data_IF_663367852135
#
_entry.id   IF_663367852135
#
_cell.length_a   1.000
_cell.length_b   1.000
_cell.length_c   1.000
_cell.angle_alpha   90.00
_cell.angle_beta   90.00
_cell.angle_gamma   90.00
#
_symmetry.space_group_name_H-M   'P 1'
#
loop_
_entity.id
_entity.type
_entity.pdbx_description
1 polymer ?
#
# COMPACT_ATOMS: atom_id res chain seq x y z
N UNK A 1 -25.54 17.05 5.00
CA UNK A 1 -25.07 16.83 6.15
C UNK A 1 -25.38 15.28 6.28
N UNK A 2 -23.73 14.73 6.11
CA UNK A 2 -22.85 13.84 6.74
C UNK A 2 -21.39 13.94 6.52
N UNK A 3 -21.13 14.62 8.29
CA UNK A 3 -20.20 14.53 8.66
C UNK A 3 -19.81 13.76 10.28
N UNK A 4 -18.96 13.18 10.35
CA UNK A 4 -18.42 12.85 11.77
C UNK A 4 -18.83 11.47 11.92
N UNK A 5 -17.73 10.57 11.61
CA UNK A 5 -17.24 9.80 13.06
C UNK A 5 -16.34 8.87 12.50
N UNK A 6 -14.89 9.31 11.90
CA UNK A 6 -14.25 8.18 11.85
C UNK A 6 -12.82 8.35 13.18
N UNK A 7 -12.93 7.63 14.10
CA UNK A 7 -12.25 7.18 14.78
C UNK A 7 -10.74 6.75 14.45
N UNK A 8 -9.57 7.80 15.33
CA UNK A 8 -8.21 7.41 15.81
C UNK A 8 -7.63 6.56 14.89
N UNK A 9 -6.73 7.18 13.82
CA UNK A 9 -5.91 6.58 13.37
C UNK A 9 -5.42 7.18 11.97
N UNK A 10 -5.06 8.46 12.47
CA UNK A 10 -4.64 9.14 11.12
C UNK A 10 -3.70 9.04 10.09
N UNK A 11 -4.19 7.99 9.03
CA UNK A 11 -3.06 8.61 7.88
C UNK A 11 -4.18 9.34 6.98
N UNK A 12 -4.13 10.78 6.97
CA UNK A 12 -4.65 10.89 6.03
C UNK A 12 -4.03 10.90 4.66
N UNK A 13 -5.00 10.90 3.32
CA UNK A 13 -4.37 10.56 2.12
C UNK A 13 -3.17 11.50 1.85
N UNK A 14 -1.94 11.67 1.89
CA UNK A 14 -1.12 12.88 1.61
C UNK A 14 -0.76 13.31 0.08
N UNK A 15 -1.30 12.53 -0.82
CA UNK A 15 -1.25 12.85 -2.28
C UNK A 15 -2.54 12.47 -2.73
N UNK A 16 -2.89 13.14 -4.25
CA UNK A 16 -3.99 12.82 -5.09
C UNK A 16 -3.51 11.09 -5.75
N UNK A 17 -2.87 10.67 -5.91
CA UNK A 17 -2.28 9.42 -5.94
C UNK A 17 -3.06 8.70 -5.17
N UNK A 18 -2.97 8.71 -4.07
CA UNK A 18 -3.89 7.75 -3.37
C UNK A 18 -5.00 7.64 -3.33
N UNK A 19 -5.55 9.31 -3.64
CA UNK A 19 -7.51 9.42 -3.88
C UNK A 19 -7.57 8.86 -5.34
N UNK A 20 -6.78 8.44 -6.12
CA UNK A 20 -6.47 7.69 -7.68
C UNK A 20 -6.35 6.66 -7.52
N UNK A 21 -5.55 6.25 -6.39
CA UNK A 21 -5.45 4.67 -6.60
C UNK A 21 -7.19 3.79 -5.47
N UNK A 22 -7.20 4.15 -4.88
CA UNK A 22 -8.21 3.97 -3.40
C UNK A 22 -9.80 3.98 -4.26
N UNK A 23 -10.09 4.54 -5.18
CA UNK A 23 -11.00 4.32 -5.70
C UNK A 23 -11.28 2.89 -6.69
N UNK A 24 -10.71 1.96 -6.91
CA UNK A 24 -10.18 0.89 -7.34
C UNK A 24 -10.60 -0.77 -6.79
N UNK A 25 -10.57 0.08 -4.98
CA UNK A 25 -11.03 -1.58 -4.26
C UNK A 25 -12.74 -1.71 -3.84
N UNK A 26 -13.37 -0.46 -4.23
CA UNK A 26 -14.59 -0.88 -3.87
C UNK A 26 -15.29 -1.25 -4.70
N UNK A 27 -15.24 -1.88 -6.02
CA UNK A 27 -16.08 -2.24 -7.23
C UNK A 27 -16.28 -3.37 -7.08
N UNK A 28 -16.44 -4.39 -6.43
CA UNK A 28 -16.32 -5.69 -6.16
C UNK A 28 -16.93 -6.51 -4.54
N UNK A 29 -18.31 -5.93 -4.58
CA UNK A 29 -19.25 -6.42 -3.46
C UNK A 29 -20.71 -6.24 -3.01
N UNK A 30 -21.31 -6.90 -4.53
CA UNK A 30 -22.49 -6.16 -4.91
C UNK A 30 -23.29 -7.78 -4.55
N UNK A 31 -23.18 -8.46 -3.31
CA UNK A 31 -23.87 -9.57 -3.40
C UNK A 31 -25.36 -8.79 -1.79
N UNK A 32 -26.35 -9.22 -2.60
CA UNK A 32 -27.44 -9.11 -1.67
C UNK A 32 -27.86 -10.26 -0.87
N UNK A 33 -27.56 -9.93 0.36
CA UNK A 33 -27.90 -10.71 1.52
C UNK A 33 -29.47 -11.24 1.05
N UNK A 34 -29.95 -12.24 1.03
CA UNK A 34 -31.38 -12.89 1.68
C UNK A 34 -31.02 -13.09 3.17
N UNK A 35 -32.42 -12.65 3.71
CA UNK A 35 -32.14 -12.90 4.97
C UNK A 35 -32.88 -13.87 5.25
N UNK A 36 -32.29 -14.80 6.07
CA UNK A 36 -32.63 -16.27 6.72
C UNK A 36 -31.82 -16.27 8.16
N UNK A 37 -33.26 -16.30 9.26
CA UNK A 37 -32.62 -15.84 10.55
C UNK A 37 -33.58 -17.76 11.21
N UNK A 38 -33.04 -17.73 12.20
CA UNK A 38 -31.96 -18.43 12.74
C UNK A 38 -32.03 -19.83 13.58
N UNK A 39 -31.29 -20.61 13.82
CA UNK A 39 -31.44 -21.55 14.69
C UNK A 39 -29.75 -22.20 15.50
N UNK A 40 -30.16 -21.70 16.92
CA UNK A 40 -29.01 -22.15 17.90
C UNK A 40 -28.14 -23.51 17.24
N UNK A 41 -26.47 -23.22 18.00
CA UNK A 41 -25.88 -23.84 19.09
C UNK A 41 -24.76 -23.27 19.83
N UNK A 42 -24.71 -23.54 21.18
CA UNK A 42 -23.43 -22.82 22.01
C UNK A 42 -22.31 -22.79 21.50
N UNK A 43 -21.80 -21.91 21.20
CA UNK A 43 -19.86 -21.81 21.75
C UNK A 43 -20.09 -20.84 22.41
N UNK A 44 -19.24 -20.81 23.38
CA UNK A 44 -18.75 -19.75 25.00
C UNK A 44 -18.20 -18.81 24.15
N UNK A 45 -18.45 -17.40 23.24
CA UNK A 45 -18.08 -16.29 22.82
C UNK A 45 -17.70 -15.64 24.08
N UNK A 46 -16.62 -15.41 24.66
CA UNK A 46 -15.74 -14.97 25.65
C UNK A 46 -16.30 -13.19 25.08
N UNK A 47 -16.67 -12.69 25.98
CA UNK A 47 -17.33 -10.90 25.17
C UNK A 47 -15.95 -10.39 25.13
N UNK A 48 -16.57 -9.57 23.83
CA UNK A 48 -15.63 -9.00 22.88
C UNK A 48 -14.99 -7.86 23.62
N UNK A 49 -14.29 -7.64 23.85
CA UNK A 49 -12.88 -6.63 24.34
C UNK A 49 -12.63 -6.08 23.30
N UNK A 50 -12.75 -4.24 23.84
CA UNK A 50 -11.83 -3.53 22.86
C UNK A 50 -10.41 -4.29 22.53
N UNK A 51 -10.13 -3.30 21.52
CA UNK A 51 -8.93 -3.52 20.55
C UNK A 51 -7.82 -4.56 20.82
N UNK A 52 -8.14 -5.66 20.71
CA UNK A 52 -6.70 -6.41 21.47
C UNK A 52 -5.06 -5.65 21.11
N UNK A 53 -3.96 -5.91 21.68
CA UNK A 53 -3.28 -4.73 20.85
C UNK A 53 -2.58 -6.02 20.34
N UNK A 54 -1.99 -5.68 19.23
CA UNK A 54 -1.20 -6.62 17.89
C UNK A 54 -0.63 -7.30 18.68
N UNK A 55 0.87 -7.10 20.07
CA UNK A 55 1.34 -7.85 21.02
C UNK A 55 1.01 -8.80 21.69
N UNK A 56 -0.48 -9.11 21.98
CA UNK A 56 -1.14 -10.01 22.81
C UNK A 56 -1.87 -10.55 21.76
N UNK A 57 -2.21 -10.75 20.24
CA UNK A 57 -2.65 -11.76 19.44
C UNK A 57 -1.50 -12.27 19.21
N UNK A 58 -0.19 -12.11 18.89
CA UNK A 58 1.38 -12.54 18.36
C UNK A 58 1.37 -13.89 19.55
N UNK A 59 1.52 -13.00 20.70
CA UNK A 59 1.55 -13.74 21.77
C UNK A 59 0.76 -15.05 22.23
N UNK A 60 -0.62 -15.12 21.86
CA UNK A 60 -1.48 -16.29 21.88
C UNK A 60 -1.55 -17.28 20.54
N UNK A 61 -1.05 -16.30 19.43
CA UNK A 61 -0.68 -17.48 18.38
C UNK A 61 0.19 -18.17 18.65
N UNK A 62 1.34 -17.55 19.41
CA UNK A 62 2.57 -18.35 19.44
C UNK A 62 2.46 -19.75 20.54
N UNK A 63 1.48 -19.30 21.82
CA UNK A 63 0.45 -20.00 22.63
C UNK A 63 -0.21 -21.12 21.99
N UNK A 64 -0.25 -21.05 20.78
CA UNK A 64 -0.94 -22.48 19.76
C UNK A 64 -2.81 -21.94 19.79
N UNK A 65 -2.67 -20.59 19.59
CA UNK A 65 -4.16 -20.04 19.74
C UNK A 65 -4.50 -19.51 18.27
N UNK A 66 -5.03 -20.37 17.72
CA UNK A 66 -5.50 -20.07 16.36
C UNK A 66 -6.78 -19.19 15.80
N UNK A 67 -7.04 -19.06 16.63
CA UNK A 67 -8.43 -18.12 16.85
C UNK A 67 -7.70 -16.34 16.39
N UNK A 68 -6.21 -16.15 17.24
CA UNK A 68 -5.70 -14.90 17.29
C UNK A 68 -4.93 -15.02 15.90
N UNK A 69 -4.72 -15.88 14.99
CA UNK A 69 -4.10 -15.62 13.75
C UNK A 69 -5.38 -14.70 13.28
N UNK A 70 -6.54 -15.49 13.02
CA UNK A 70 -8.03 -14.86 12.53
C UNK A 70 -7.85 -13.64 12.20
N UNK A 71 -7.88 -13.29 13.65
CA UNK A 71 -8.02 -11.13 14.07
C UNK A 71 -6.35 -10.74 13.30
N UNK A 72 -5.49 -11.28 13.42
CA UNK A 72 -4.15 -10.79 12.87
C UNK A 72 -4.47 -10.49 11.46
N UNK A 73 -5.12 -11.74 10.50
CA UNK A 73 -5.31 -11.77 9.76
C UNK A 73 -6.77 -10.83 9.11
N UNK A 74 -7.79 -10.49 9.34
CA UNK A 74 -8.91 -9.71 9.25
C UNK A 74 -8.12 -8.49 9.39
N UNK A 75 -7.66 -7.61 10.51
CA UNK A 75 -7.29 -6.53 10.59
C UNK A 75 -5.73 -6.12 9.87
N UNK A 76 -4.84 -6.46 9.07
CA UNK A 76 -4.10 -6.67 8.35
C UNK A 76 -4.25 -6.92 6.31
N UNK A 77 -5.32 -7.69 6.10
CA UNK A 77 -5.53 -8.20 5.01
C UNK A 77 -5.72 -6.41 3.94
N UNK A 78 -6.72 -6.00 4.78
CA UNK A 78 -6.90 -4.52 3.95
C UNK A 78 -5.40 -3.85 3.51
N UNK A 79 -4.46 -3.78 4.42
CA UNK A 79 -2.84 -3.42 4.30
C UNK A 79 -1.94 -3.70 3.76
N UNK A 80 -1.97 -5.53 3.71
CA UNK A 80 -1.57 -6.13 2.46
C UNK A 80 -1.60 -6.05 1.38
N UNK A 81 -3.02 -6.36 0.77
CA UNK A 81 -3.56 -6.16 -0.26
C UNK A 81 -3.46 -4.75 -0.83
N UNK A 82 -3.24 -3.37 -0.02
CA UNK A 82 -3.19 -2.33 -0.96
C UNK A 82 -1.77 -2.05 -0.99
N UNK A 83 -1.05 -2.88 -0.82
CA UNK A 83 0.49 -2.94 -0.64
C UNK A 83 1.01 -3.81 -2.03
N UNK A 84 -0.21 -4.95 -1.39
CA UNK A 84 0.35 -5.95 -2.89
C UNK A 84 0.01 -5.20 -4.28
N UNK A 85 -0.89 -4.63 -4.58
CA UNK A 85 -1.47 -3.89 -5.60
C UNK A 85 -1.16 -2.81 -5.95
N UNK A 86 -0.37 -2.14 -5.37
CA UNK A 86 1.02 -0.83 -5.57
C UNK A 86 2.07 -1.39 -6.31
N UNK A 87 2.52 -2.57 -5.48
CA UNK A 87 3.61 -3.66 -5.66
C UNK A 87 3.82 -4.55 -7.46
N UNK A 88 2.43 -5.20 -7.25
CA UNK A 88 2.07 -6.09 -8.05
C UNK A 88 2.15 -5.28 -9.69
N UNK A 89 3.44 -6.44 -10.20
CA UNK A 89 3.98 -6.11 -11.71
C UNK A 89 3.02 -7.09 -12.86
N UNK A 90 2.74 -6.93 -14.14
CA UNK A 90 2.36 -7.69 -14.95
C UNK A 90 2.30 -9.09 -14.75
N UNK A 91 1.62 -9.96 -14.86
CA UNK A 91 1.32 -11.24 -15.33
C UNK A 91 1.23 -11.89 -13.59
N UNK A 92 1.12 -11.44 -12.61
CA UNK A 92 0.59 -12.05 -11.54
C UNK A 92 -0.72 -11.56 -10.87
N UNK A 93 -1.61 -12.72 -10.06
CA UNK A 93 -2.34 -12.46 -9.55
C UNK A 93 -2.46 -11.73 -8.06
N UNK A 94 -3.24 -10.79 -7.83
CA UNK A 94 -2.92 -10.14 -6.35
C UNK A 94 -3.56 -10.89 -5.80
N UNK A 95 -4.83 -11.55 -5.55
CA UNK A 95 -5.42 -12.19 -4.51
C UNK A 95 -4.61 -13.93 -4.15
N UNK A 96 -3.99 -14.43 -5.30
CA UNK A 96 -2.83 -15.42 -5.08
C UNK A 96 -2.02 -14.83 -4.16
N UNK A 97 -0.81 -14.01 -4.66
CA UNK A 97 -0.36 -13.04 -3.90
C UNK A 97 -0.34 -13.10 -2.37
N UNK A 98 -1.64 -12.56 -1.93
CA UNK A 98 -1.75 -11.49 -0.67
C UNK A 98 -2.36 -13.29 0.34
N UNK A 99 -2.51 -14.18 -0.46
CA UNK A 99 -2.92 -15.70 0.22
C UNK A 99 -1.61 -16.14 0.23
N UNK A 100 -0.60 -15.68 -0.25
CA UNK A 100 1.02 -16.52 -0.11
C UNK A 100 1.37 -15.23 1.09
N UNK A 101 1.82 -14.28 1.11
CA UNK A 101 1.81 -13.53 2.05
C UNK A 101 1.26 -13.77 3.57
N UNK A 102 0.42 -14.16 3.34
CA UNK A 102 -0.63 -14.75 4.87
C UNK A 102 -0.01 -15.90 5.26
N UNK A 103 -0.12 -17.19 4.44
CA UNK A 103 0.44 -18.33 4.62
C UNK A 103 1.93 -18.11 4.98
N UNK A 104 3.06 -17.07 4.65
CA UNK A 104 4.56 -16.87 4.75
C UNK A 104 4.49 -16.60 6.07
N UNK A 105 3.62 -15.10 6.54
CA UNK A 105 3.34 -14.83 8.15
C UNK A 105 3.08 -15.48 8.84
N UNK A 106 2.04 -16.40 8.54
CA UNK A 106 1.44 -18.15 9.79
C UNK A 106 2.52 -18.65 9.63
N UNK A 107 3.62 -18.62 9.15
CA UNK A 107 4.63 -20.06 9.17
C UNK A 107 5.92 -19.02 9.52
N UNK A 108 5.99 -18.06 9.93
CA UNK A 108 6.77 -16.65 10.13
C UNK A 108 6.79 -16.30 11.54
N UNK A 109 5.56 -16.09 12.13
CA UNK A 109 4.92 -15.33 13.11
C UNK A 109 5.59 -16.53 14.40
N UNK A 110 5.42 -17.30 14.40
CA UNK A 110 5.98 -17.89 15.70
C UNK A 110 7.57 -17.37 16.12
N UNK A 111 8.07 -16.97 15.03
CA UNK A 111 9.88 -16.68 15.33
C UNK A 111 9.72 -15.22 15.50
N UNK A 112 8.82 -14.45 15.53
CA UNK A 112 8.81 -13.15 15.99
C UNK A 112 8.78 -12.83 17.01
N UNK A 113 9.75 -11.70 17.47
CA UNK A 113 10.68 -11.61 18.97
C UNK A 113 10.00 -10.08 19.23
N UNK A 114 9.42 -9.43 18.09
CA UNK A 114 8.92 -8.01 18.48
C UNK A 114 9.79 -7.14 18.45
N UNK A 115 11.55 -7.50 17.68
CA UNK A 115 12.41 -6.47 17.64
C UNK A 115 12.25 -5.07 16.93
N UNK A 116 11.01 -5.43 16.35
CA UNK A 116 10.92 -4.11 15.34
C UNK A 116 9.16 -4.02 15.38
N UNK A 117 8.84 -3.01 14.97
CA UNK A 117 7.11 -2.81 14.85
C UNK A 117 6.48 -3.97 13.84
N UNK A 118 5.17 -4.65 14.42
CA UNK A 118 4.77 -5.30 13.68
C UNK A 118 4.03 -5.27 12.03
N UNK A 119 4.19 -3.87 12.10
CA UNK A 119 3.63 -3.18 10.39
C UNK A 119 5.11 -3.38 9.63
N UNK A 120 6.06 -2.84 10.21
CA UNK A 120 7.52 -3.17 9.64
C UNK A 120 7.83 -4.58 9.15
N UNK A 121 7.81 -5.62 10.58
CA UNK A 121 8.08 -6.96 9.58
C UNK A 121 6.93 -7.56 8.62
N UNK A 122 5.87 -7.03 8.99
CA UNK A 122 4.48 -7.71 7.99
C UNK A 122 4.75 -7.14 6.72
N UNK A 123 5.32 -5.54 6.62
CA UNK A 123 5.53 -5.31 5.12
C UNK A 123 7.02 -5.39 4.20
N UNK A 124 8.08 -6.23 5.38
CA UNK A 124 9.03 -6.77 4.96
C UNK A 124 8.55 -8.23 3.97
N UNK A 125 7.86 -8.70 4.88
CA UNK A 125 7.19 -10.05 4.48
C UNK A 125 6.53 -9.98 3.16
N UNK A 126 5.34 -9.10 3.17
CA UNK A 126 4.92 -8.64 2.27
C UNK A 126 5.73 -8.42 0.84
N UNK A 127 6.66 -7.60 0.74
CA UNK A 127 7.46 -7.01 -0.36
C UNK A 127 8.49 -8.22 -1.14
N UNK A 128 9.15 -9.01 0.28
CA UNK A 128 10.00 -10.25 -0.65
C UNK A 128 9.00 -11.06 -1.03
N UNK A 129 8.15 -11.58 -0.69
CA UNK A 129 6.91 -12.41 -1.59
C UNK A 129 6.43 -11.74 -2.81
N UNK A 130 6.24 -10.53 -2.77
CA UNK A 130 5.88 -9.60 -4.48
C UNK A 130 7.42 -10.21 -4.94
N UNK A 131 8.40 -9.57 -4.30
CA UNK A 131 9.39 -9.82 -5.48
C UNK A 131 10.02 -11.03 -5.36
N UNK A 132 9.94 -12.03 -4.89
CA UNK A 132 10.05 -13.69 -5.44
C UNK A 132 8.92 -13.67 -7.18
N UNK A 133 7.76 -13.15 -6.84
CA UNK A 133 6.75 -13.56 -7.78
C UNK A 133 7.43 -12.85 -9.47
N UNK A 134 7.42 -11.79 -8.99
CA UNK A 134 8.30 -10.69 -10.20
C UNK A 134 8.90 -11.49 -10.61
N UNK A 135 10.01 -12.21 -9.91
CA UNK A 135 11.55 -12.51 -10.55
C UNK A 135 11.14 -13.94 -11.20
N UNK A 136 9.80 -14.81 -10.37
CA UNK A 136 9.59 -15.75 -11.34
C UNK A 136 8.47 -15.66 -12.35
N UNK A 137 7.94 -14.54 -13.25
CA UNK A 137 7.28 -14.08 -13.51
C UNK A 137 8.32 -13.94 -15.22
N UNK A 138 9.25 -13.32 -14.65
CA UNK A 138 10.45 -12.51 -15.81
C UNK A 138 11.10 -14.08 -16.20
N UNK A 139 11.31 -14.79 -15.64
CA UNK A 139 12.15 -16.03 -15.88
C UNK A 139 10.94 -17.42 -16.72
N UNK A 140 9.88 -17.44 -16.47
CA UNK A 140 9.20 -17.92 -17.81
C UNK A 140 9.37 -17.85 -18.35
N UNK A 141 9.53 -18.15 -19.56
CA UNK A 141 9.87 -18.06 -21.08
C UNK A 141 8.21 -17.89 -21.39
N UNK A 142 7.88 -16.82 -22.60
CA UNK A 142 6.72 -15.84 -23.47
C UNK A 142 5.94 -17.46 -24.03
N UNK A 143 5.84 -18.44 -23.96
CA UNK A 143 4.98 -19.39 -24.35
C UNK A 143 3.53 -19.37 -23.80
N UNK A 144 2.84 -18.22 -23.09
CA UNK A 144 1.59 -17.74 -22.53
C UNK A 144 1.03 -16.61 -22.40
N UNK A 145 2.41 -15.71 -23.43
CA UNK A 145 1.39 -14.24 -23.46
C UNK A 145 0.66 -14.11 -24.39
N UNK A 146 -0.48 -14.55 -24.24
CA UNK A 146 -1.56 -14.28 -25.30
C UNK A 146 -1.53 -12.91 -24.90
N UNK A 147 -2.62 -12.13 -25.59
CA UNK A 147 -2.35 -10.49 -25.53
C UNK A 147 -2.84 -10.28 -24.55
N UNK A 148 -2.10 -9.22 -23.72
CA UNK A 148 -2.72 -8.99 -22.36
C UNK A 148 -3.66 -8.50 -21.92
N UNK A 149 -4.81 -9.16 -21.33
CA UNK A 149 -6.46 -8.93 -21.52
C UNK A 149 -5.85 -7.43 -21.14
N UNK A 150 -6.09 -6.74 -21.84
CA UNK A 150 -6.30 -5.19 -20.92
C UNK A 150 -7.29 -4.90 -20.40
N UNK A 151 -7.16 -5.06 -19.37
CA UNK A 151 -8.29 -5.57 -18.47
C UNK A 151 -9.66 -5.25 -18.39
N UNK A 152 -10.30 -6.21 -18.75
CA UNK A 152 -11.44 -5.74 -19.29
C UNK A 152 -12.14 -4.59 -18.51
N UNK A 153 -12.16 -3.55 -19.11
CA UNK A 153 -12.75 -2.47 -18.69
C UNK A 153 -14.49 -2.99 -18.56
N UNK A 154 -14.69 -2.57 -17.53
CA UNK A 154 -15.87 -3.28 -16.82
C UNK A 154 -16.94 -2.14 -17.62
N UNK A 155 -17.67 -3.34 -18.68
CA UNK A 155 -18.45 -2.96 -19.79
C UNK A 155 -20.04 -2.05 -18.84
N UNK A 156 -19.54 -1.22 -17.84
CA UNK A 156 -20.75 -1.02 -17.20
C UNK A 156 -20.52 0.28 -17.55
N UNK A 157 -21.36 1.47 -17.76
CA UNK A 157 -20.93 2.82 -18.34
C UNK A 157 -20.75 3.25 -17.33
N UNK A 158 -19.74 4.04 -17.01
CA UNK A 158 -19.01 4.92 -15.91
C UNK A 158 -18.79 6.25 -16.71
N UNK A 159 -19.27 6.94 -15.60
CA UNK A 159 -18.63 8.72 -15.92
C UNK A 159 -17.58 8.71 -17.01
N UNK A 160 -17.51 9.64 -17.58
CA UNK A 160 -16.36 10.01 -18.54
C UNK A 160 -14.36 9.96 -17.69
N UNK A 161 -15.15 10.82 -16.69
CA UNK A 161 -14.25 11.38 -15.78
C UNK A 161 -13.34 9.88 -14.65
N UNK A 162 -13.97 8.96 -14.63
CA UNK A 162 -13.98 7.76 -14.24
C UNK A 162 -13.12 6.85 -15.42
N UNK A 163 -13.35 7.06 -16.70
CA UNK A 163 -12.75 6.33 -17.53
C UNK A 163 -10.88 6.82 -17.51
N UNK A 164 -11.17 8.53 -17.69
CA UNK A 164 -9.94 9.31 -17.57
C UNK A 164 -9.02 8.75 -16.67
N UNK A 165 -9.31 8.85 -15.52
CA UNK A 165 -8.76 8.25 -13.84
C UNK A 165 -8.22 6.99 -14.23
N UNK A 166 -8.95 6.11 -14.99
CA UNK A 166 -8.65 4.76 -14.99
C UNK A 166 -6.92 4.57 -15.69
N UNK A 167 -7.41 5.26 -17.00
CA UNK A 167 -6.46 5.45 -17.74
C UNK A 167 -5.01 5.82 -17.59
N UNK A 168 -4.92 6.70 -16.37
CA UNK A 168 -4.20 7.76 -15.91
C UNK A 168 -3.32 6.88 -14.68
N UNK A 169 -4.26 6.25 -14.04
CA UNK A 169 -3.73 5.18 -13.45
C UNK A 169 -2.94 3.79 -13.97
N UNK A 170 -3.59 3.47 -14.79
CA UNK A 170 -2.66 2.44 -16.22
C UNK A 170 -1.51 2.87 -16.65
N UNK A 171 -1.77 4.32 -17.02
CA UNK A 171 -0.34 4.73 -17.44
C UNK A 171 0.78 4.73 -16.65
N UNK A 172 0.66 5.13 -15.29
CA UNK A 172 1.52 5.71 -14.34
C UNK A 172 2.10 4.75 -13.60
N UNK A 173 1.24 2.98 -13.38
CA UNK A 173 1.72 1.90 -13.23
C UNK A 173 2.46 1.05 -14.82
N UNK A 174 2.19 1.25 -16.06
CA UNK A 174 3.31 1.16 -16.86
C UNK A 174 4.39 1.77 -16.38
N UNK A 175 4.58 3.07 -16.18
CA UNK A 175 5.84 4.14 -16.01
C UNK A 175 6.72 3.44 -15.09
N UNK A 176 6.12 2.77 -14.16
CA UNK A 176 6.78 1.98 -12.37
C UNK A 176 7.45 1.05 -13.09
N UNK A 177 6.90 0.19 -13.81
CA UNK A 177 6.97 -0.95 -14.44
C UNK A 177 8.63 -0.84 -14.95
N UNK A 178 8.67 0.38 -16.49
CA UNK A 178 10.44 0.61 -16.65
C UNK A 178 11.44 0.80 -15.56
N UNK A 179 10.48 1.00 -14.78
CA UNK A 179 11.76 1.38 -13.26
C UNK A 179 12.41 0.47 -12.65
N UNK A 180 13.63 0.15 -12.48
CA UNK A 180 14.38 -0.90 -11.85
C UNK A 180 14.35 -1.24 -10.77
N UNK A 181 13.92 -2.78 -10.45
CA UNK A 181 13.14 -3.12 -9.40
C UNK A 181 13.60 -2.63 -8.05
N UNK A 182 14.46 -2.35 -7.64
CA UNK A 182 15.35 -1.82 -6.40
C UNK A 182 15.07 -0.36 -6.66
N UNK A 183 14.85 0.55 -7.36
CA UNK A 183 14.15 1.90 -7.19
C UNK A 183 12.78 1.79 -7.26
N UNK A 184 12.42 0.94 -7.85
CA UNK A 184 11.12 0.91 -7.86
C UNK A 184 9.88 0.71 -6.69
N UNK A 185 10.77 -0.50 -5.89
CA UNK A 185 10.17 -0.77 -4.37
C UNK A 185 10.18 0.26 -3.36
N UNK A 186 11.63 0.92 -3.70
CA UNK A 186 11.73 2.09 -2.39
C UNK A 186 11.12 3.24 -2.97
N UNK A 187 10.39 3.56 -3.93
CA UNK A 187 9.52 4.56 -4.57
C UNK A 187 8.49 4.05 -4.13
N UNK A 188 7.50 3.09 -4.44
CA UNK A 188 6.62 2.76 -3.93
C UNK A 188 6.24 2.74 -2.18
N UNK A 189 7.17 2.36 -1.63
CA UNK A 189 7.38 2.25 -0.03
C UNK A 189 7.64 3.70 0.32
N UNK A 190 8.13 4.97 -0.20
CA UNK A 190 7.99 6.06 0.34
C UNK A 190 7.06 7.09 -0.25
N UNK A 191 7.14 6.84 -1.36
CA UNK A 191 5.96 8.17 -1.87
C UNK A 191 4.39 7.35 -1.63
N UNK A 192 4.30 6.42 -1.95
CA UNK A 192 2.89 5.66 -2.04
C UNK A 192 2.48 5.49 -0.68
N UNK A 193 3.05 4.53 -0.05
CA UNK A 193 3.16 4.29 1.57
C UNK A 193 3.55 4.79 2.76
N UNK A 194 4.28 6.25 2.17
CA UNK A 194 4.50 7.08 3.57
C UNK A 194 5.38 6.45 4.32
N UNK A 195 6.64 5.87 4.25
CA UNK A 195 7.73 5.02 5.02
C UNK A 195 8.57 6.15 5.10
N UNK A 196 8.94 6.24 6.16
CA UNK A 196 10.32 7.08 5.93
C UNK A 196 11.72 5.74 5.72
N UNK A 197 12.51 6.40 5.24
CA UNK A 197 13.65 6.01 4.72
C UNK A 197 14.59 4.82 5.19
N UNK A 198 14.56 4.95 7.04
CA UNK A 198 15.00 4.29 7.72
C UNK A 198 14.31 2.75 7.78
N UNK A 199 12.82 3.03 8.02
CA UNK A 199 12.07 1.87 8.05
C UNK A 199 12.23 1.23 6.47
N UNK A 200 12.07 2.00 5.51
CA UNK A 200 12.63 1.00 4.02
C UNK A 200 13.91 0.21 3.84
N UNK A 201 14.62 1.28 4.84
CA UNK A 201 16.31 0.50 4.78
C UNK A 201 16.29 -1.00 5.51
N UNK A 202 15.35 -0.62 6.28
CA UNK A 202 15.11 -2.25 7.30
C UNK A 202 14.48 -3.46 6.30
N UNK A 203 13.28 -2.90 6.11
CA UNK A 203 12.49 -3.87 4.86
C UNK A 203 13.01 -4.32 3.38
N UNK A 204 13.92 -3.20 2.74
CA UNK A 204 14.99 -3.98 1.49
C UNK A 204 16.01 -4.57 2.26
N UNK A 205 16.39 -4.63 3.44
CA UNK A 205 17.89 -4.72 3.56
C UNK A 205 19.13 -4.06 3.24
N UNK A 206 19.04 -2.74 2.84
CA UNK A 206 20.10 -2.14 2.01
C UNK A 206 20.50 -0.84 3.22
N UNK A 207 21.51 -0.31 3.50
CA UNK A 207 22.15 1.00 3.77
C UNK A 207 21.27 1.71 3.51
N UNK A 208 20.86 3.60 4.64
CA UNK A 208 20.29 4.29 4.60
C UNK A 208 20.45 4.54 3.70
N UNK A 209 21.92 5.03 3.20
CA UNK A 209 22.20 6.31 2.29
C UNK A 209 21.93 5.60 1.28
N UNK A 210 22.21 3.56 0.60
CA UNK A 210 21.71 3.45 -0.49
C UNK A 210 20.01 3.65 -0.62
N UNK A 211 18.88 4.10 0.23
CA UNK A 211 18.09 3.70 0.09
C UNK A 211 17.68 5.28 -0.43
N UNK A 212 18.08 6.35 0.14
CA UNK A 212 18.40 7.58 0.25
C UNK A 212 18.57 7.95 -1.43
N UNK A 213 19.91 7.43 -1.89
CA UNK A 213 20.59 7.24 -3.88
C UNK A 213 19.29 6.91 -4.92
N UNK A 214 18.58 5.77 -4.22
CA UNK A 214 17.65 5.08 -5.23
C UNK A 214 16.32 5.90 -4.86
N UNK A 215 15.87 6.40 -4.45
CA UNK A 215 15.19 7.25 -4.04
C UNK A 215 14.95 8.47 -5.09
N UNK A 216 16.24 9.59 -4.44
CA UNK A 216 16.90 10.03 -5.45
C UNK A 216 16.41 10.40 -7.18
N UNK A 217 17.63 9.27 -7.67
CA UNK A 217 17.22 9.21 -8.89
C UNK A 217 15.81 8.43 -9.26
N UNK A 218 15.08 7.71 -8.53
CA UNK A 218 13.93 7.31 -8.84
C UNK A 218 12.70 8.31 -8.71
N UNK A 219 13.16 9.00 -8.02
CA UNK A 219 11.94 10.70 -8.44
C UNK A 219 12.50 11.46 -9.82
N UNK A 220 13.43 11.09 -9.89
CA UNK A 220 13.86 12.51 -11.37
C UNK A 220 13.70 11.17 -12.54
N UNK A 221 14.13 9.94 -12.34
CA UNK A 221 13.20 9.05 -13.62
C UNK A 221 11.85 8.93 -13.75
N UNK A 222 11.42 8.69 -12.64
CA UNK A 222 9.94 8.93 -12.89
C UNK A 222 9.00 10.61 -13.26
N UNK A 223 9.50 11.68 -12.57
CA UNK A 223 9.46 12.77 -13.19
C UNK A 223 9.90 12.81 -14.79
N UNK A 224 10.56 12.53 -15.12
CA UNK A 224 10.84 12.47 -16.50
C UNK A 224 10.41 11.62 -17.28
N UNK A 225 9.92 10.27 -16.83
CA UNK A 225 8.64 9.38 -17.73
C UNK A 225 7.71 9.83 -17.91
N UNK A 226 7.25 11.00 -16.26
CA UNK A 226 5.74 11.83 -16.12
C UNK A 226 5.55 12.78 -17.88
N UNK A 227 6.95 13.44 -17.79
CA UNK A 227 7.29 14.47 -18.89
C UNK A 227 6.46 14.41 -20.47
N UNK A 228 7.50 12.96 -20.69
CA UNK A 228 7.31 11.90 -21.67
C UNK A 228 5.96 11.21 -22.76
N UNK A 229 4.92 11.58 -20.75
CA UNK A 229 4.06 10.50 -21.55
C UNK A 229 2.37 11.11 -21.52
N UNK A 230 1.73 11.30 -22.87
CA UNK A 230 1.29 12.87 -22.93
C UNK A 230 0.13 12.26 -22.38
N UNK A 231 -0.59 11.20 -21.77
CA UNK A 231 -1.73 10.92 -20.96
C UNK A 231 -1.53 11.62 -19.21
N UNK A 232 -0.32 12.04 -18.83
CA UNK A 232 0.20 12.23 -17.92
C UNK A 232 0.87 13.17 -17.83
N UNK A 233 1.14 13.91 -18.82
CA UNK A 233 1.53 15.45 -19.06
C UNK A 233 0.86 16.72 -18.23
N UNK A 234 0.02 16.84 -18.61
CA UNK A 234 -1.06 17.82 -18.21
C UNK A 234 -1.09 17.74 -16.62
N UNK A 235 -0.74 16.56 -15.82
CA UNK A 235 -0.88 16.07 -14.57
C UNK A 235 0.52 16.85 -13.95
N UNK A 236 1.13 16.07 -14.57
CA UNK A 236 2.90 16.61 -14.01
C UNK A 236 3.13 18.18 -14.09
N UNK A 237 2.71 19.02 -15.15
CA UNK A 237 2.84 20.57 -15.13
C UNK A 237 1.80 20.90 -14.04
N UNK A 238 0.56 20.23 -13.57
CA UNK A 238 -0.60 20.94 -12.56
C UNK A 238 0.90 20.42 -11.09
N UNK A 239 1.19 19.83 -11.24
CA UNK A 239 2.37 18.56 -9.83
C UNK A 239 3.23 19.93 -9.78
N UNK A 240 4.33 20.14 -10.67
CA UNK A 240 5.28 21.19 -11.04
C UNK A 240 5.07 22.43 -10.23
N UNK A 241 3.51 23.16 -10.99
CA UNK A 241 3.41 24.10 -10.31
C UNK A 241 3.22 23.65 -8.61
N UNK A 242 2.30 23.08 -8.27
CA UNK A 242 2.53 23.00 -6.98
C UNK A 242 3.70 22.94 -6.47
N UNK A 243 4.21 22.21 -6.63
CA UNK A 243 5.47 21.94 -6.04
C UNK A 243 6.14 23.35 -6.24
N UNK A 244 5.93 24.21 -6.94
CA UNK A 244 6.54 25.31 -7.04
C UNK A 244 5.86 26.53 -6.68
N UNK A 245 4.62 26.50 -6.52
CA UNK A 245 3.98 27.40 -5.79
C UNK A 245 5.04 27.78 -3.97
N UNK A 246 4.79 28.50 -3.66
CA UNK A 246 5.82 28.83 -2.40
C UNK A 246 5.17 28.55 -1.45
N UNK A 247 5.67 27.24 -0.82
CA UNK A 247 5.28 27.09 1.03
C UNK A 247 4.94 27.72 1.75
N UNK A 248 4.41 29.00 1.74
CA UNK A 248 3.48 30.11 2.23
C UNK A 248 3.37 29.27 4.04
N UNK A 249 4.78 29.86 4.88
CA UNK A 249 4.35 29.97 6.02
C UNK A 249 4.52 28.74 6.91
N UNK A 250 5.50 28.71 7.87
CA UNK A 250 5.16 28.63 9.36
C UNK A 250 6.55 29.82 10.35
N UNK A 251 6.20 29.84 11.33
CA UNK A 251 6.44 31.68 11.95
C UNK A 251 8.04 31.09 12.58
N UNK A 252 9.07 31.36 12.14
CA UNK A 252 10.01 31.60 12.58
C UNK A 252 10.44 33.21 13.12
N UNK A 253 9.44 33.92 13.53
CA UNK A 253 9.10 35.43 14.48
C UNK A 253 9.03 35.19 15.80
N UNK A 254 8.94 34.09 16.46
CA UNK A 254 8.71 33.99 17.82
C UNK A 254 10.16 33.68 18.70
N UNK A 255 11.16 33.65 17.72
CA UNK A 255 12.56 33.60 18.67
C UNK A 255 12.95 34.51 18.75
N UNK A 256 12.82 35.83 18.55
CA UNK A 256 13.12 37.14 18.82
C UNK A 256 12.85 37.60 19.99
N UNK A 257 11.76 37.80 20.66
CA UNK A 257 11.68 38.12 21.65
C UNK A 257 12.10 38.22 23.09
N UNK A 258 12.71 36.81 23.16
CA UNK A 258 13.43 35.98 24.36
C UNK A 258 14.48 36.95 24.64
N UNK A 259 15.20 37.31 24.10
CA UNK A 259 16.88 37.62 23.97
C UNK A 259 16.88 39.19 24.26
N UNK A 260 15.60 39.97 24.15
CA UNK A 260 16.08 41.68 24.60
C UNK A 260 15.24 41.81 26.24
N UNK A 261 14.95 40.59 27.16
CA UNK A 261 14.56 40.89 28.47
C UNK A 261 15.33 39.47 29.48
N UNK A 262 16.45 40.26 29.33
CA UNK A 262 17.79 39.78 30.71
C UNK A 262 18.43 40.94 30.71
#
# INVERSE_FOLDING_TARGET
MWRRECVAGGVQPTGLVDALLFVAVDAAGGATLSCSSPSRLGGTLSPVTESEDIGELVRRFQGGDRAAFTEIFRRHRADVARLVFKMVGPGADGEDLIQEVFIQVHRSLGEFRGQSKFSTWLHRVTVNVVLMARRAARSRPALSAGPIDEGQLDERPMPDEDVVRQQRIAAFRRLLDRLPEKKRTVYILHELEGLPPAEIATIVGAPLLTVRTRLFYARREVEQMMREEPVLAQLAEELADEAKAPRGGEPQARAREEKEAT
#
